data_IF_710812036537
#
_entry.id   IF_710812036537
#
_cell.length_a   1.000
_cell.length_b   1.000
_cell.length_c   1.000
_cell.angle_alpha   90.00
_cell.angle_beta   90.00
_cell.angle_gamma   90.00
#
_symmetry.space_group_name_H-M   'P 1'
#
loop_
_entity.id
_entity.type
_entity.pdbx_description
1 polymer ?
#
# COMPACT_ATOMS: atom_id res chain seq x y z
N UNK A 1 -2.57 0.12 12.96
CA UNK A 1 -2.12 -1.26 13.42
C UNK A 1 -1.53 -0.97 14.95
N UNK A 2 -1.93 -2.44 16.25
CA UNK A 2 -1.44 -2.12 17.19
C UNK A 2 -0.16 -2.28 17.42
N UNK A 3 0.34 -1.39 18.16
CA UNK A 3 1.60 -1.10 18.92
C UNK A 3 1.81 -2.41 20.13
N UNK A 4 2.71 -2.69 19.95
CA UNK A 4 3.07 -3.64 21.00
C UNK A 4 4.67 -4.71 20.86
N UNK A 5 5.06 -4.85 22.25
CA UNK A 5 6.89 -5.13 22.27
C UNK A 5 6.29 -6.83 21.31
N UNK A 6 7.76 -6.32 20.40
CA UNK A 6 7.41 -7.43 19.67
C UNK A 6 7.23 -7.33 17.82
N UNK A 7 6.53 -6.36 17.69
CA UNK A 7 6.26 -6.01 16.23
C UNK A 7 7.16 -5.85 15.26
N UNK A 8 6.94 -6.57 14.15
CA UNK A 8 8.11 -5.87 13.20
C UNK A 8 8.38 -4.56 12.65
N UNK A 9 7.29 -3.85 13.25
CA UNK A 9 6.92 -2.18 12.52
C UNK A 9 7.46 -1.21 13.54
N UNK A 10 8.04 -2.01 14.30
CA UNK A 10 8.88 -1.35 15.62
C UNK A 10 10.24 -1.16 15.30
N UNK A 11 10.89 -2.18 14.25
CA UNK A 11 12.36 -2.08 13.66
C UNK A 11 12.79 -0.89 13.02
N UNK A 12 14.22 -0.23 13.61
CA UNK A 12 14.71 1.17 13.26
C UNK A 12 14.77 1.16 11.39
N UNK A 13 14.52 -0.19 11.15
CA UNK A 13 14.64 0.07 9.14
C UNK A 13 13.64 0.15 8.53
N UNK A 14 12.29 0.16 9.50
CA UNK A 14 11.18 0.19 8.96
C UNK A 14 10.72 1.40 9.25
N UNK A 15 10.15 2.12 7.99
CA UNK A 15 9.51 3.36 7.63
C UNK A 15 8.11 3.85 7.70
N UNK A 16 7.09 4.13 8.55
CA UNK A 16 6.07 3.98 7.99
C UNK A 16 5.58 5.39 7.93
N UNK A 17 4.99 5.78 6.65
CA UNK A 17 4.57 7.06 6.29
C UNK A 17 2.77 6.75 5.99
N UNK A 18 2.20 7.79 6.57
CA UNK A 18 0.64 7.97 5.62
C UNK A 18 0.41 9.25 5.13
N UNK A 19 0.54 8.87 3.55
CA UNK A 19 0.09 9.76 2.68
C UNK A 19 -1.13 9.46 1.51
N UNK A 20 -1.41 10.63 1.02
CA UNK A 20 -2.64 10.27 0.32
C UNK A 20 -2.06 10.09 -1.36
N UNK A 21 -0.49 10.01 -1.92
CA UNK A 21 -0.04 9.97 -2.63
C UNK A 21 1.80 9.65 -2.45
N UNK A 22 1.86 8.70 -3.38
CA UNK A 22 3.40 8.13 -3.12
C UNK A 22 3.88 8.01 -4.35
N UNK A 23 4.69 8.65 -4.24
CA UNK A 23 5.99 7.82 -5.70
C UNK A 23 6.77 7.58 -5.66
N UNK A 24 7.57 6.56 -5.89
CA UNK A 24 8.54 5.38 -6.38
C UNK A 24 9.47 5.12 -7.22
N UNK A 25 10.68 5.42 -7.11
CA UNK A 25 11.82 5.52 -7.80
C UNK A 25 12.83 4.44 -7.30
N UNK A 26 12.98 3.41 -8.38
CA UNK A 26 14.23 2.27 -8.00
C UNK A 26 15.28 2.12 -8.63
N UNK A 27 16.81 2.25 -8.74
CA UNK A 27 18.29 2.29 -9.05
C UNK A 27 18.04 1.38 -10.17
N UNK A 28 17.08 -0.20 -10.13
CA UNK A 28 17.35 -1.13 -10.34
C UNK A 28 15.58 -1.31 -10.86
N UNK A 29 14.66 -2.27 -11.93
CA UNK A 29 13.43 -2.28 -12.64
C UNK A 29 13.45 -3.54 -11.22
N UNK A 30 12.39 -3.59 -10.76
CA UNK A 30 11.51 -4.90 -9.95
C UNK A 30 10.27 -4.99 -10.39
N UNK A 31 9.91 -6.14 -10.44
CA UNK A 31 7.91 -6.82 -10.17
C UNK A 31 7.50 -5.87 -9.40
N UNK A 32 6.15 -4.95 -9.66
CA UNK A 32 5.58 -4.71 -8.64
C UNK A 32 3.83 -5.50 -9.05
N UNK A 33 3.61 -5.74 -7.81
CA UNK A 33 2.30 -7.07 -7.65
C UNK A 33 1.75 -5.67 -6.69
N UNK A 34 -0.05 -5.73 -7.17
CA UNK A 34 -1.42 -5.47 -5.78
C UNK A 34 -2.26 -6.23 -6.29
N UNK A 35 -3.23 -6.35 -5.16
CA UNK A 35 -3.88 -7.26 -4.71
C UNK A 35 -4.19 -8.82 -5.09
N UNK A 36 -2.40 -9.55 -5.28
CA UNK A 36 -2.45 -10.75 -5.36
C UNK A 36 -2.09 -11.25 -6.69
N UNK A 37 -1.76 -10.40 -7.83
CA UNK A 37 -1.24 -10.33 -9.22
C UNK A 37 -0.17 -9.29 -9.12
N UNK A 38 0.69 -10.08 -10.25
CA UNK A 38 1.90 -9.14 -11.08
C UNK A 38 1.33 -8.10 -12.02
N UNK A 39 1.38 -6.65 -12.09
CA UNK A 39 0.60 -5.45 -12.82
C UNK A 39 2.03 -6.03 -13.38
N UNK A 40 3.45 -5.92 -13.13
CA UNK A 40 4.26 -5.11 -13.84
C UNK A 40 5.59 -6.01 -13.61
N UNK A 41 6.45 -6.77 -14.72
CA UNK A 41 7.65 -7.72 -14.33
C UNK A 41 8.45 -6.94 -14.25
N UNK A 42 9.02 -5.68 -14.42
CA UNK A 42 9.93 -5.21 -14.58
C UNK A 42 9.46 -3.50 -14.25
N UNK A 43 9.22 -2.37 -13.56
CA UNK A 43 9.22 -1.03 -13.22
C UNK A 43 10.29 -0.74 -12.62
N UNK A 44 10.08 0.57 -12.96
CA UNK A 44 11.67 1.17 -12.27
C UNK A 44 11.10 2.55 -11.61
N UNK A 45 9.69 3.28 -12.43
CA UNK A 45 8.71 4.38 -11.70
C UNK A 45 7.29 4.06 -10.91
N UNK A 46 6.85 4.11 -10.12
CA UNK A 46 5.33 4.04 -9.74
C UNK A 46 5.38 5.47 -9.12
N UNK A 47 4.19 5.68 -9.78
CA UNK A 47 3.07 6.79 -8.86
C UNK A 47 1.67 6.09 -8.28
N UNK A 48 0.99 6.54 -6.79
CA UNK A 48 0.09 5.64 -6.66
C UNK A 48 -0.37 6.73 -5.58
N UNK A 49 -1.95 6.85 -6.17
CA UNK A 49 -3.06 7.54 -5.63
C UNK A 49 -3.63 7.14 -5.03
N UNK A 50 -4.68 7.76 -3.86
CA UNK A 50 -5.58 7.08 -3.12
C UNK A 50 -7.00 8.02 -4.23
N UNK A 51 -7.71 7.15 -5.08
CA UNK A 51 -9.14 8.35 -5.05
C UNK A 51 -10.24 7.66 -4.11
N UNK A 52 -10.17 8.91 -3.23
CA UNK A 52 -11.76 8.81 -2.08
C UNK A 52 -12.94 8.56 -2.88
N UNK A 53 -13.43 8.00 -2.01
CA UNK A 53 -15.11 7.98 -2.58
C UNK A 53 -15.16 7.47 -4.20
N UNK A 54 -14.70 6.36 -4.76
CA UNK A 54 -14.13 6.51 -6.24
C UNK A 54 -14.94 5.37 -6.27
N UNK A 55 -15.51 3.86 -5.36
CA UNK A 55 -16.20 3.09 -6.32
C UNK A 55 -17.26 2.62 -5.00
N UNK A 56 -18.48 2.64 -5.43
CA UNK A 56 -19.83 2.47 -4.76
C UNK A 56 -19.57 1.02 -4.33
N UNK A 57 -19.52 0.85 -2.78
CA UNK A 57 -19.50 -0.54 -2.61
C UNK A 57 -20.70 -0.84 -2.23
N UNK A 58 -21.53 -1.88 -2.25
CA UNK A 58 -22.66 -2.49 -1.29
C UNK A 58 -22.35 -3.13 -0.11
N UNK A 59 -22.16 -2.22 1.32
CA UNK A 59 -21.96 -2.66 2.25
C UNK A 59 -23.32 -3.44 2.93
N UNK A 60 -23.17 -4.00 3.42
CA UNK A 60 -24.19 -5.20 4.77
C UNK A 60 -24.32 -4.31 5.60
N UNK A 61 -25.44 -3.66 5.73
CA UNK A 61 -26.13 -2.67 7.37
C UNK A 61 -25.71 -3.61 8.28
N UNK A 62 -24.92 -2.99 9.28
CA UNK A 62 -24.97 -3.37 10.39
C UNK A 62 -26.50 -3.96 10.78
N UNK A 63 -27.00 -4.87 10.90
CA UNK A 63 -28.05 -5.48 12.27
C UNK A 63 -27.71 -4.92 13.49
N UNK A 64 -28.30 -3.63 13.92
CA UNK A 64 -28.08 -2.95 15.46
C UNK A 64 -28.17 -3.71 16.66
#
# INVERSE_FOLDING_TARGET
MKAGAGNYVEHPSIHEINVSWLKIHTDQPTPLHADGEIQFEATQDVEYRVLPNYLPVLMHGDSQ
#
